data_IF_285097642649
#
_entry.id   IF_285097642649
#
_cell.length_a   1.000
_cell.length_b   1.000
_cell.length_c   1.000
_cell.angle_alpha   90.00
_cell.angle_beta   90.00
_cell.angle_gamma   90.00
#
_symmetry.space_group_name_H-M   'P 1'
#
loop_
_entity.id
_entity.type
_entity.pdbx_description
1 polymer ?
#
# COMPACT_ATOMS: atom_id res chain seq x y z
N UNK A 1 -8.12 -11.81 8.55
CA UNK A 1 -8.26 -11.26 7.84
C UNK A 1 -6.64 -9.91 8.09
N UNK A 2 -6.01 -9.95 7.09
CA UNK A 2 -4.83 -9.23 7.37
C UNK A 2 -4.92 -7.98 6.24
N UNK A 3 -4.81 -6.68 7.08
CA UNK A 3 -4.54 -5.27 5.81
C UNK A 3 -3.20 -5.02 6.73
N UNK A 4 -2.67 -4.09 5.68
CA UNK A 4 -1.60 -3.13 5.54
C UNK A 4 -1.57 -1.61 4.94
N UNK A 5 -0.91 -0.65 5.39
CA UNK A 5 -0.72 0.40 4.60
C UNK A 5 0.30 -0.21 3.74
N UNK A 6 0.75 1.28 2.91
CA UNK A 6 2.05 1.83 2.07
C UNK A 6 1.89 2.97 1.83
N UNK A 7 3.21 3.77 2.81
CA UNK A 7 3.12 5.22 2.06
C UNK A 7 4.62 5.59 1.72
N UNK A 8 5.05 6.65 1.08
CA UNK A 8 6.19 7.27 0.86
C UNK A 8 6.93 7.53 2.29
N UNK A 9 8.59 7.10 1.95
CA UNK A 9 9.04 7.63 3.30
C UNK A 9 9.03 8.95 3.60
N UNK A 10 9.16 9.44 2.46
CA UNK A 10 8.87 11.12 2.88
C UNK A 10 7.82 11.57 3.43
N UNK A 11 6.46 10.79 3.01
CA UNK A 11 5.42 11.32 3.67
C UNK A 11 5.19 11.17 5.01
N UNK A 12 5.07 12.02 5.73
CA UNK A 12 5.22 11.83 7.37
C UNK A 12 3.63 11.76 7.74
N UNK A 13 3.01 12.46 7.36
CA UNK A 13 1.45 12.81 7.67
C UNK A 13 0.51 11.52 7.00
N UNK A 14 0.96 11.29 6.29
CA UNK A 14 -0.17 9.87 5.57
C UNK A 14 -0.12 8.36 6.31
N UNK A 15 -1.26 7.77 7.25
CA UNK A 15 -1.04 7.05 7.28
C UNK A 15 -0.67 6.92 9.30
N UNK A 16 -0.38 8.06 9.70
CA UNK A 16 -0.08 8.56 11.36
C UNK A 16 -0.98 7.90 11.78
N UNK A 17 -2.36 8.25 11.87
CA UNK A 17 -3.46 7.30 12.90
C UNK A 17 -3.30 5.68 12.32
N UNK A 18 -3.09 5.16 11.64
CA UNK A 18 -2.89 3.71 11.63
C UNK A 18 -1.65 3.31 12.38
N UNK A 19 -0.80 3.86 12.04
CA UNK A 19 0.55 3.80 12.48
C UNK A 19 0.93 3.86 14.15
N UNK A 20 0.24 5.11 14.71
CA UNK A 20 0.09 5.07 15.99
C UNK A 20 -0.87 3.78 16.73
N UNK A 21 -1.85 3.50 15.91
CA UNK A 21 -3.07 2.48 16.33
C UNK A 21 -2.36 0.71 16.56
N UNK A 22 -0.76 1.07 15.99
CA UNK A 22 -0.27 0.10 15.94
C UNK A 22 -0.59 -1.32 14.50
N UNK A 23 -0.91 -0.67 13.56
CA UNK A 23 -1.52 -1.17 12.49
C UNK A 23 0.10 -1.34 11.31
N UNK A 24 0.12 -2.44 10.52
CA UNK A 24 1.54 -2.40 9.73
C UNK A 24 1.34 -1.54 8.79
N UNK A 25 2.02 -0.26 9.17
CA UNK A 25 2.40 0.96 7.89
C UNK A 25 3.53 0.56 7.81
N UNK A 26 4.06 0.41 6.48
CA UNK A 26 5.19 0.41 5.63
C UNK A 26 5.50 1.75 4.56
N UNK A 27 6.67 1.95 5.15
CA UNK A 27 7.88 3.09 4.46
C UNK A 27 8.42 2.43 3.22
N UNK A 28 8.06 3.31 1.98
CA UNK A 28 8.97 2.98 1.13
C UNK A 28 9.89 4.15 0.51
N UNK A 29 11.36 3.88 1.02
CA UNK A 29 12.08 4.56 0.73
C UNK A 29 12.40 4.99 -0.72
N UNK A 30 11.74 3.56 -1.73
CA UNK A 30 12.05 3.87 -2.70
C UNK A 30 10.87 3.13 -3.42
N UNK A 31 10.11 4.26 -4.64
CA UNK A 31 8.69 3.78 -5.52
C UNK A 31 8.86 2.83 -6.30
N UNK A 32 10.35 2.40 -6.92
CA UNK A 32 10.15 1.24 -7.89
C UNK A 32 10.21 -0.05 -7.14
N UNK A 33 10.04 0.36 -6.11
CA UNK A 33 9.89 -0.85 -5.22
C UNK A 33 8.82 -1.42 -4.72
N UNK A 34 7.71 -0.50 -5.06
CA UNK A 34 6.06 -0.76 -5.41
C UNK A 34 5.45 -2.27 -5.37
N UNK A 35 5.76 -2.78 -6.31
CA UNK A 35 5.35 -3.92 -7.27
C UNK A 35 5.91 -4.78 -6.26
N UNK A 36 7.42 -4.79 -5.90
CA UNK A 36 8.07 -6.39 -5.13
C UNK A 36 6.67 -6.12 -3.37
N UNK A 37 6.66 -4.88 -3.16
CA UNK A 37 6.29 -4.62 -1.94
C UNK A 37 4.84 -5.36 -1.62
N UNK A 38 4.07 -5.25 -2.96
CA UNK A 38 2.75 -5.84 -3.17
C UNK A 38 2.95 -7.11 -3.16
N UNK A 39 4.02 -7.52 -3.82
CA UNK A 39 3.83 -9.10 -3.91
C UNK A 39 4.14 -9.96 -2.46
N UNK A 40 4.97 -9.26 -1.55
CA UNK A 40 5.41 -9.91 -0.30
C UNK A 40 4.26 -9.68 0.39
N UNK A 41 3.29 -8.73 0.14
CA UNK A 41 2.25 -8.51 1.14
C UNK A 41 1.15 -9.21 1.33
N UNK A 42 1.08 -9.86 -0.33
CA UNK A 42 0.18 -10.77 -0.71
C UNK A 42 0.87 -12.20 -0.49
N UNK A 43 2.10 -12.32 -0.40
CA UNK A 43 2.59 -13.72 -0.01
C UNK A 43 2.51 -13.96 1.56
N UNK A 44 2.54 -12.63 2.22
CA UNK A 44 2.48 -12.80 3.61
C UNK A 44 0.89 -12.89 3.72
N UNK A 45 0.40 -13.34 3.31
CA UNK A 45 -1.50 -12.98 3.21
C UNK A 45 -2.05 -12.17 3.90
N UNK A 46 -1.38 -10.47 3.47
CA UNK A 46 -2.90 -9.53 3.53
C UNK A 46 -2.99 -9.48 2.65
N UNK A 47 -4.91 -9.21 3.10
CA UNK A 47 -6.27 -9.41 1.82
C UNK A 47 -6.52 -7.91 1.62
N UNK A 48 -5.70 -6.79 2.23
CA UNK A 48 -6.24 -5.80 1.64
C UNK A 48 -5.04 -4.78 1.90
N UNK A 49 -4.92 -4.11 1.33
CA UNK A 49 -3.23 -3.21 1.00
C UNK A 49 -3.52 -1.45 0.87
N UNK A 50 -3.93 -0.60 1.59
CA UNK A 50 -3.88 0.73 1.27
C UNK A 50 -2.75 1.33 1.41
N UNK A 51 -2.33 2.22 -0.22
CA UNK A 51 -1.74 2.94 -0.58
C UNK A 51 -1.99 4.23 -1.07
N UNK A 52 -1.14 5.09 -0.85
CA UNK A 52 -1.18 6.66 -1.00
C UNK A 52 -1.00 6.37 -2.36
N UNK A 53 -1.85 7.77 -3.27
CA UNK A 53 -2.26 8.18 -4.38
C UNK A 53 -0.02 7.80 -4.79
N UNK A 54 0.99 8.82 -4.23
CA UNK A 54 2.27 8.50 -4.53
C UNK A 54 2.48 6.92 -4.64
N UNK A 55 2.22 6.25 -4.04
CA UNK A 55 2.97 4.46 -4.54
C UNK A 55 2.12 3.75 -5.40
N UNK A 56 0.83 4.34 -5.40
CA UNK A 56 0.00 4.01 -6.57
C UNK A 56 0.37 4.47 -8.14
N UNK A 57 0.54 5.30 -8.23
CA UNK A 57 1.29 5.91 -9.67
C UNK A 57 2.79 5.40 -9.59
N UNK A 58 3.60 4.77 -9.03
CA UNK A 58 4.66 4.02 -8.94
C UNK A 58 4.20 2.09 -9.83
N UNK A 59 3.29 1.11 -9.73
CA UNK A 59 2.68 0.28 -9.88
C UNK A 59 1.81 -0.19 -10.95
N UNK A 60 2.55 -0.78 -11.92
CA UNK A 60 2.01 -1.23 -12.95
C UNK A 60 1.04 -2.29 -13.00
N UNK A 61 1.48 -3.37 -11.69
CA UNK A 61 0.76 -4.36 -11.40
C UNK A 61 -0.26 -4.02 -10.94
N UNK A 62 -0.71 -3.13 -10.31
CA UNK A 62 -1.54 -2.54 -9.77
C UNK A 62 -3.12 -2.56 -10.84
N UNK A 63 -2.60 -2.15 -11.93
CA UNK A 63 -3.52 -1.04 -12.45
C UNK A 63 -3.73 -2.43 -13.66
N UNK A 64 -2.61 -3.48 -13.72
CA UNK A 64 -2.46 -5.03 -14.91
C UNK A 64 -3.36 -5.74 -14.20
N UNK A 65 -2.68 -6.32 -13.32
CA UNK A 65 -3.16 -7.77 -12.32
C UNK A 65 -3.89 -7.78 -11.33
N UNK A 66 -3.64 -6.67 -10.73
CA UNK A 66 -4.64 -7.20 -9.69
C UNK A 66 -6.08 -6.28 -9.52
N UNK A 67 -6.10 -5.20 -10.62
CA UNK A 67 -7.77 -4.17 -10.55
C UNK A 67 -8.88 -5.09 -10.73
N UNK A 68 -9.08 -6.42 -11.27
CA UNK A 68 -9.69 -7.26 -11.17
C UNK A 68 -9.73 -8.74 -9.81
N UNK A 69 -8.35 -8.36 -9.79
CA UNK A 69 -8.57 -9.68 -8.43
C UNK A 69 -9.70 -9.28 -7.91
N UNK A 70 -10.46 -11.24 -7.30
CA UNK A 70 -11.24 -10.92 -6.20
C UNK A 70 -10.32 -11.43 -4.63
N UNK A 71 -9.16 -11.77 -4.71
CA UNK A 71 -8.54 -12.29 -3.86
C UNK A 71 -7.56 -11.11 -3.02
N UNK A 72 -7.27 -10.23 -3.36
CA UNK A 72 -6.56 -9.12 -3.05
C UNK A 72 -7.48 -7.78 -3.48
N UNK A 73 -7.59 -7.02 -1.99
CA UNK A 73 -8.55 -5.73 -2.40
C UNK A 73 -6.73 -4.68 -1.94
N UNK A 74 -6.90 -3.71 -3.28
CA UNK A 74 -5.87 -2.71 -3.37
C UNK A 74 -6.78 -1.33 -2.92
N UNK A 75 -6.63 -0.78 -2.04
CA UNK A 75 -7.39 0.39 -2.34
C UNK A 75 -6.40 1.94 -1.95
N UNK A 76 -6.50 2.66 -3.30
CA UNK A 76 -5.92 4.13 -3.49
C UNK A 76 -6.58 5.15 -1.99
N UNK A 77 -5.89 5.42 -1.13
CA UNK A 77 -6.00 6.33 -0.10
C UNK A 77 -5.35 7.73 -0.73
N UNK A 78 -6.17 9.06 -1.35
CA UNK A 78 -5.89 10.13 -1.56
C UNK A 78 -5.36 10.61 0.25
N UNK A 79 -4.58 11.66 -0.65
CA UNK A 79 -3.80 12.38 0.22
C UNK A 79 -4.81 12.97 1.09
N UNK A 80 -4.59 13.01 2.46
CA UNK A 80 -5.85 14.68 3.53
C UNK A 80 -4.81 15.77 2.99
N UNK A 81 -5.71 16.70 2.30
CA UNK A 81 -4.93 18.08 2.46
C UNK A 81 -5.18 18.84 3.60
#
# INVERSE_FOLDING_TARGET
MKISWIKYGKDEESFKIPENLGFDVFKLQDLENTDNKIKELIDKKYHTIIVTNEVASFSEDMIKKYKYSTDINIIISPRKD
#
